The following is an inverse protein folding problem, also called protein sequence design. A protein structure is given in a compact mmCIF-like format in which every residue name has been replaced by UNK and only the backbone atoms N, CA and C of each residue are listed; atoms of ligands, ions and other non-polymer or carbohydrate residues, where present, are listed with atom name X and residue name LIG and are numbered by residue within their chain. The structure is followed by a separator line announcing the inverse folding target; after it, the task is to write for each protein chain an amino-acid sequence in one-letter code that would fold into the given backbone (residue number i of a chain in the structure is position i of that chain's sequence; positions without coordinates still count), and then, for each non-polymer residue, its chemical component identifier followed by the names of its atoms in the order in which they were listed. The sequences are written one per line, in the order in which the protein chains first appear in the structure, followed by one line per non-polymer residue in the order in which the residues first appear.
data_IF_398537908965
#
_entry.id   IF_398537908965
#
_cell.length_a   1.000
_cell.length_b   1.000
_cell.length_c   1.000
_cell.angle_alpha   90.00
_cell.angle_beta   90.00
_cell.angle_gamma   90.00
#
_symmetry.space_group_name_H-M   'P 1'
#
loop_
_entity.id
_entity.type
_entity.pdbx_description
1 polymer ?
#
# COMPACT_ATOMS: atom_id res chain seq x y z
N UNK A 1 4.98 7.24 18.61
CA UNK A 1 3.45 8.58 17.87
C UNK A 1 3.87 7.11 16.46
N UNK A 2 2.46 6.27 16.40
CA UNK A 2 2.26 5.74 15.12
C UNK A 2 1.39 5.94 14.21
N UNK A 3 2.16 6.36 13.25
CA UNK A 3 2.29 7.10 11.73
C UNK A 3 0.99 6.27 11.12
N UNK A 4 -0.21 6.72 11.07
CA UNK A 4 -1.09 5.53 10.62
C UNK A 4 -1.40 6.29 8.79
N UNK A 5 -1.50 5.57 8.23
CA UNK A 5 -1.50 5.87 6.72
C UNK A 5 -2.87 5.39 6.33
N UNK A 6 -3.83 6.53 6.19
CA UNK A 6 -5.10 6.54 5.26
C UNK A 6 -5.25 6.22 3.54
N UNK A 7 -5.61 5.06 3.59
CA UNK A 7 -5.53 4.56 2.29
C UNK A 7 -7.55 5.16 1.37
N UNK A 8 -7.61 5.51 0.81
CA UNK A 8 -8.73 5.50 0.01
C UNK A 8 -9.70 4.51 -0.92
N UNK A 9 -10.12 3.60 -0.69
CA UNK A 9 -10.88 2.69 -1.63
C UNK A 9 -11.00 3.38 -2.76
N UNK A 10 -10.79 3.34 -4.21
CA UNK A 10 -11.09 3.62 -5.38
C UNK A 10 -12.33 3.24 -6.22
N UNK A 11 -12.55 2.96 -7.50
CA UNK A 11 -13.02 2.28 -8.20
C UNK A 11 -13.27 0.90 -7.93
N UNK A 12 -11.84 0.21 -7.17
CA UNK A 12 -11.85 -1.18 -7.11
C UNK A 12 -12.64 -1.74 -6.36
N UNK A 13 -13.59 -0.60 -5.05
CA UNK A 13 -14.29 -1.01 -4.60
C UNK A 13 -13.93 -1.59 -2.92
N UNK A 14 -14.82 -0.77 -1.94
CA UNK A 14 -14.67 -0.99 -0.25
C UNK A 14 -14.12 -2.63 0.04
N UNK A 15 -15.17 -3.65 -0.39
CA UNK A 15 -14.33 -4.77 -0.02
C UNK A 15 -13.35 -5.51 -0.95
N UNK A 16 -12.88 -5.21 -1.94
CA UNK A 16 -12.06 -5.41 -3.07
C UNK A 16 -10.33 -5.11 -2.12
N UNK A 17 -10.92 -4.09 -1.24
CA UNK A 17 -9.45 -3.09 -1.07
C UNK A 17 -9.21 -3.66 0.33
N UNK A 18 -10.30 -3.97 0.94
CA UNK A 18 -10.42 -4.31 2.50
C UNK A 18 -9.40 -5.46 2.39
N UNK A 19 -9.96 -6.75 1.03
CA UNK A 19 -9.20 -7.65 1.21
C UNK A 19 -7.91 -8.41 0.46
N UNK A 20 -7.57 -7.03 -0.12
CA UNK A 20 -5.95 -6.73 -0.31
C UNK A 20 -5.14 -6.09 0.59
N UNK A 21 -6.05 -5.39 1.41
CA UNK A 21 -5.01 -4.81 2.70
C UNK A 21 -4.57 -5.72 3.63
N UNK A 22 -5.96 -6.62 3.51
CA UNK A 22 -5.70 -7.57 4.72
C UNK A 22 -4.79 -8.77 4.58
N UNK A 23 -4.54 -8.98 3.06
CA UNK A 23 -3.71 -9.87 2.47
C UNK A 23 -2.29 -9.67 2.44
N UNK A 24 -2.09 -8.25 2.65
CA UNK A 24 -0.57 -7.60 2.71
C UNK A 24 -0.44 -7.60 4.58
N UNK A 25 -0.92 -6.93 5.28
CA UNK A 25 -1.06 -7.23 6.37
C UNK A 25 -0.50 -8.19 7.36
N UNK A 26 0.71 -8.01 7.97
CA UNK A 26 0.87 -9.55 9.17
C UNK A 26 0.21 -9.48 9.79
N UNK A 27 -0.63 -8.19 10.62
CA UNK A 27 -1.85 -8.53 11.66
C UNK A 27 -2.70 -8.06 11.25
N UNK A 28 -4.39 -8.11 11.59
CA UNK A 28 -5.19 -7.81 11.17
C UNK A 28 -5.41 -6.37 11.90
N UNK A 29 -4.97 -6.22 13.51
CA UNK A 29 -5.00 -4.86 14.29
C UNK A 29 -4.38 -4.02 13.24
N UNK A 30 -3.69 -4.02 12.41
CA UNK A 30 -2.58 -3.17 11.32
C UNK A 30 -3.68 -2.40 10.24
N UNK A 31 -4.81 -2.91 10.06
CA UNK A 31 -5.95 -2.53 9.55
C UNK A 31 -7.19 -2.03 10.29
N UNK A 32 -7.50 -0.92 10.26
CA UNK A 32 -8.76 -0.16 10.72
C UNK A 32 -9.58 0.60 9.27
N UNK A 33 -11.05 0.54 9.95
CA UNK A 33 -11.90 1.17 9.06
C UNK A 33 -12.43 2.32 9.77
N UNK A 34 -12.56 3.27 8.78
CA UNK A 34 -12.93 4.80 9.24
C UNK A 34 -13.76 5.27 8.32
N UNK A 35 -13.98 5.76 8.54
CA UNK A 35 -15.44 6.69 8.43
C UNK A 35 -16.55 5.88 7.72
N UNK A 36 -17.10 4.95 8.60
CA UNK A 36 -18.03 4.03 8.49
C UNK A 36 -18.03 2.54 7.27
N UNK A 37 -16.53 2.81 6.86
CA UNK A 37 -16.66 1.73 5.86
C UNK A 37 -15.74 1.93 4.60
N UNK A 38 -15.62 3.54 4.71
CA UNK A 38 -15.13 4.26 3.37
C UNK A 38 -13.79 4.79 3.16
N UNK A 39 -12.98 4.89 4.85
CA UNK A 39 -11.46 5.52 4.56
C UNK A 39 -10.89 3.49 5.29
N UNK A 40 -9.49 3.62 5.26
CA UNK A 40 -8.64 2.42 6.07
C UNK A 40 -7.41 3.23 6.57
N UNK A 41 -7.38 3.41 8.16
CA UNK A 41 -5.97 3.79 8.32
C UNK A 41 -5.11 2.39 8.26
N UNK A 42 -4.37 2.27 8.12
CA UNK A 42 -3.27 1.06 7.98
C UNK A 42 -1.75 1.28 8.40
N UNK A 43 -1.28 0.69 8.69
CA UNK A 43 0.32 0.66 9.17
C UNK A 43 1.13 1.01 7.88
N UNK A 44 2.35 2.01 8.08
CA UNK A 44 3.29 2.58 6.93
C UNK A 44 3.48 1.01 5.70
N UNK A 45 3.59 0.33 6.70
CA UNK A 45 4.03 -0.68 5.77
C UNK A 45 3.56 -1.73 5.36
N UNK A 46 2.01 -1.46 5.45
CA UNK A 46 0.53 -2.11 5.03
C UNK A 46 0.46 -1.48 3.94
N UNK A 47 0.44 0.14 3.63
CA UNK A 47 0.39 0.68 2.88
C UNK A 47 1.46 0.63 1.61
N UNK A 48 2.80 0.97 1.89
CA UNK A 48 3.86 0.76 0.82
C UNK A 48 3.81 -0.77 0.36
N UNK A 49 3.30 -1.97 0.65
CA UNK A 49 3.18 -3.35 0.08
C UNK A 49 1.99 -3.64 -0.72
N UNK A 50 0.93 -2.57 -0.03
CA UNK A 50 -0.12 -2.58 -1.25
C UNK A 50 -0.01 -1.69 -2.31
N UNK A 51 0.47 -0.61 -1.77
CA UNK A 51 0.85 -0.26 -3.20
C UNK A 51 1.69 -1.01 -4.31
N UNK A 52 2.88 -1.52 -3.83
CA UNK A 52 3.83 -2.18 -4.56
C UNK A 52 2.91 -3.54 -5.11
N UNK A 53 1.67 -3.98 -4.61
CA UNK A 53 1.04 -4.76 -5.46
C UNK A 53 0.28 -4.10 -6.39
N UNK A 54 -0.26 -3.32 -6.12
CA UNK A 54 -1.21 -2.37 -7.01
C UNK A 54 -0.72 -2.24 -8.16
N UNK A 55 0.51 -1.65 -8.29
CA UNK A 55 1.41 -1.25 -9.69
C UNK A 55 2.25 -2.43 -10.35
N UNK A 56 1.56 -3.28 -10.93
CA UNK A 56 2.22 -3.95 -11.78
C UNK A 56 3.14 -3.07 -12.81
N UNK A 57 4.22 -3.26 -11.94
CA UNK A 57 5.92 -3.51 -12.59
C UNK A 57 5.96 -2.12 -13.64
N UNK A 58 5.30 -1.25 -13.30
CA UNK A 58 5.71 0.32 -14.01
C UNK A 58 6.49 1.30 -13.21
N UNK A 59 7.47 0.24 -12.06
CA UNK A 59 8.58 1.07 -11.79
C UNK A 59 9.46 0.68 -13.18
N UNK A 60 10.10 0.84 -13.82
CA UNK A 60 11.70 0.99 -14.36
C UNK A 60 12.31 1.26 -13.22
N UNK A 61 12.99 0.49 -12.88
CA UNK A 61 14.24 0.38 -11.67
C UNK A 61 15.12 1.03 -12.65
N UNK A 62 15.51 2.21 -12.23
CA UNK A 62 16.46 2.91 -12.53
C UNK A 62 17.52 2.42 -12.50
N UNK A 63 18.05 2.18 -13.45
CA UNK A 63 19.32 1.18 -13.86
C UNK A 63 20.28 2.81 -13.44
N UNK A 64 20.77 2.20 -12.36
CA UNK A 64 22.38 3.58 -12.09
C UNK A 64 22.66 3.73 -13.41
N UNK A 65 22.94 4.91 -13.61
CA UNK A 65 23.41 5.44 -14.70
C UNK A 65 24.46 5.80 -14.39
N UNK A 66 25.43 4.28 -15.25
CA UNK A 66 26.84 4.81 -15.47
C UNK A 66 28.01 5.97 -15.16
N UNK A 67 28.99 5.56 -14.87
CA UNK A 67 30.36 6.35 -14.71
C UNK A 67 31.46 4.68 -15.23
N UNK A 68 31.24 4.82 -16.81
CA UNK A 68 32.73 5.23 -16.71
C UNK A 68 33.76 5.57 -16.14
N UNK A 69 35.38 4.20 -16.56
CA UNK A 69 36.65 4.85 -16.58
C UNK A 69 36.99 3.57 -16.00
N UNK A 70 37.23 2.33 -16.45
CA UNK A 70 38.51 2.50 -16.91
C UNK A 70 38.72 0.78 -17.80
#
# INVERSE_FOLDING_TARGET
MTDWVTVVPGESGIQKTAIALLAVADDPADVQTRRGGTEFAVAPYVADRYNDEREPASRPRRRASKKEGE
#
